data_IF_693008698557
#
_entry.id   IF_693008698557
#
_cell.length_a   1.000
_cell.length_b   1.000
_cell.length_c   1.000
_cell.angle_alpha   90.00
_cell.angle_beta   90.00
_cell.angle_gamma   90.00
#
_symmetry.space_group_name_H-M   'P 1'
#
loop_
_entity.id
_entity.type
_entity.pdbx_description
1 polymer ?
#
# COMPACT_ATOMS: atom_id res chain seq x y z
N UNK A 1 3.96 15.63 -27.03
CA UNK A 1 4.54 14.86 -25.91
C UNK A 1 3.88 13.66 -25.45
N UNK A 2 2.65 14.31 -24.48
CA UNK A 2 1.80 13.93 -24.00
C UNK A 2 0.99 12.40 -24.12
N UNK A 3 0.50 12.60 -25.71
CA UNK A 3 -0.10 11.83 -26.45
C UNK A 3 0.81 10.52 -27.00
N UNK A 4 1.92 10.52 -26.88
CA UNK A 4 3.13 9.66 -27.29
C UNK A 4 3.81 9.02 -26.08
N UNK A 5 3.82 9.68 -24.55
CA UNK A 5 3.94 8.88 -23.51
C UNK A 5 3.16 7.82 -23.27
N UNK A 6 1.91 8.79 -23.43
CA UNK A 6 0.12 7.54 -23.40
C UNK A 6 0.95 6.28 -24.34
N UNK A 7 0.36 6.48 -25.45
CA UNK A 7 0.97 5.30 -26.75
C UNK A 7 2.20 4.60 -25.95
N UNK A 8 3.43 5.13 -25.56
CA UNK A 8 4.86 4.19 -25.78
C UNK A 8 3.43 3.12 -23.87
N UNK A 9 3.63 4.18 -22.86
CA UNK A 9 2.75 3.17 -21.75
C UNK A 9 1.91 2.21 -21.71
N UNK A 10 0.94 2.57 -22.91
CA UNK A 10 -0.09 1.35 -23.85
C UNK A 10 0.50 0.14 -24.09
N UNK A 11 1.58 0.11 -24.72
CA UNK A 11 2.31 -0.69 -25.46
C UNK A 11 3.13 -1.30 -24.56
N UNK A 12 3.64 -0.75 -23.53
CA UNK A 12 4.37 -1.57 -22.41
C UNK A 12 3.43 -1.96 -21.94
N UNK A 13 2.23 -1.97 -21.79
CA UNK A 13 1.35 -2.80 -20.79
C UNK A 13 0.68 -4.34 -22.03
N UNK A 14 0.59 -3.51 -22.94
CA UNK A 14 0.12 -4.55 -23.76
C UNK A 14 0.87 -5.69 -23.86
N UNK A 15 2.44 -5.76 -24.04
CA UNK A 15 3.39 -5.94 -24.27
C UNK A 15 3.67 -6.94 -23.13
N UNK A 16 3.79 -6.69 -21.98
CA UNK A 16 3.70 -7.44 -20.54
C UNK A 16 2.59 -8.25 -20.28
N UNK A 17 1.25 -8.19 -20.73
CA UNK A 17 0.32 -8.81 -20.14
C UNK A 17 -0.19 -10.01 -21.11
N UNK A 18 0.63 -9.66 -22.49
CA UNK A 18 0.52 -10.42 -24.33
C UNK A 18 1.19 -11.69 -23.14
N UNK A 19 2.97 -11.53 -23.16
CA UNK A 19 4.22 -12.27 -22.46
C UNK A 19 3.46 -13.00 -21.30
N UNK A 20 2.94 -12.37 -20.30
CA UNK A 20 2.33 -13.42 -19.15
C UNK A 20 1.71 -14.06 -19.76
N UNK A 21 0.31 -14.14 -20.61
CA UNK A 21 -0.53 -14.86 -21.02
C UNK A 21 0.05 -15.99 -21.89
N UNK A 22 0.71 -15.82 -22.34
CA UNK A 22 1.48 -16.63 -23.59
C UNK A 22 2.68 -17.41 -22.54
N UNK A 23 3.99 -16.78 -21.80
CA UNK A 23 4.66 -18.09 -20.88
C UNK A 23 3.51 -18.99 -20.10
N UNK A 24 2.68 -18.37 -19.66
CA UNK A 24 1.58 -19.06 -18.52
C UNK A 24 0.99 -20.03 -19.45
N UNK A 25 -0.06 -20.25 -20.31
CA UNK A 25 -0.53 -20.98 -21.26
C UNK A 25 0.59 -21.81 -21.58
N UNK A 26 2.05 -21.63 -22.14
CA UNK A 26 2.55 -22.46 -22.24
C UNK A 26 3.12 -23.31 -21.24
N UNK A 27 2.81 -22.93 -20.04
CA UNK A 27 3.31 -23.85 -18.76
C UNK A 27 2.53 -24.38 -18.55
N UNK A 28 0.86 -24.54 -19.12
CA UNK A 28 -0.32 -25.22 -18.59
C UNK A 28 -0.28 -25.94 -19.45
N UNK A 29 0.34 -26.13 -20.73
CA UNK A 29 0.32 -27.23 -21.51
C UNK A 29 1.00 -28.08 -21.25
N UNK A 30 2.67 -27.42 -20.83
CA UNK A 30 3.53 -28.40 -20.34
C UNK A 30 3.41 -29.02 -19.19
N UNK A 31 2.58 -28.68 -18.14
CA UNK A 31 2.68 -29.29 -16.54
C UNK A 31 1.20 -29.85 -16.87
N UNK A 32 0.07 -29.66 -17.76
CA UNK A 32 -1.02 -30.87 -17.64
C UNK A 32 -1.94 -30.59 -16.23
N UNK A 33 -1.55 -29.82 -15.49
CA UNK A 33 -2.83 -30.07 -14.11
C UNK A 33 -3.63 -30.42 -14.47
N UNK A 34 -4.31 -31.82 -13.87
CA UNK A 34 -5.90 -32.42 -13.91
C UNK A 34 -6.86 -31.42 -12.91
N UNK A 35 -6.37 -30.70 -11.88
CA UNK A 35 -7.36 -29.81 -11.22
C UNK A 35 -6.24 -29.02 -10.08
N UNK A 36 -6.87 -28.14 -9.26
CA UNK A 36 -6.03 -26.89 -9.07
C UNK A 36 -5.38 -27.54 -7.61
N UNK A 37 -5.78 -28.68 -7.02
CA UNK A 37 -5.06 -29.37 -6.12
C UNK A 37 -3.28 -29.78 -6.88
N UNK A 38 -3.61 -29.97 -7.81
CA UNK A 38 -2.14 -30.53 -8.76
C UNK A 38 -1.42 -29.01 -8.84
N UNK A 39 -1.99 -28.10 -9.29
CA UNK A 39 -1.59 -26.77 -9.26
C UNK A 39 -0.42 -26.47 -8.29
N UNK A 40 -1.62 -25.93 -7.18
CA UNK A 40 -0.80 -26.02 -5.16
C UNK A 40 -0.14 -26.70 -5.30
N UNK A 41 0.25 -28.35 -5.51
CA UNK A 41 1.30 -28.92 -5.25
C UNK A 41 2.11 -28.81 -5.92
N UNK A 42 2.59 -27.64 -6.79
CA UNK A 42 3.99 -27.59 -7.37
C UNK A 42 4.45 -26.75 -6.98
N UNK A 43 5.88 -27.44 -7.53
CA UNK A 43 7.66 -26.43 -6.49
C UNK A 43 7.71 -25.00 -7.36
N UNK A 44 6.84 -24.61 -8.31
CA UNK A 44 6.77 -23.59 -8.87
C UNK A 44 5.76 -22.98 -9.39
N UNK A 45 5.14 -21.68 -9.54
CA UNK A 45 4.31 -20.89 -10.07
C UNK A 45 4.08 -21.19 -11.43
N UNK A 46 3.05 -21.49 -12.05
CA UNK A 46 2.24 -21.65 -13.28
C UNK A 46 2.11 -20.65 -13.92
N UNK A 47 1.76 -19.57 -13.19
CA UNK A 47 1.75 -18.09 -13.58
C UNK A 47 2.60 -17.43 -14.08
N UNK A 48 3.38 -16.56 -14.48
CA UNK A 48 4.81 -15.93 -14.49
C UNK A 48 5.19 -15.28 -15.99
N UNK A 49 5.90 -14.62 -16.20
CA UNK A 49 6.81 -13.98 -17.22
C UNK A 49 7.55 -15.24 -18.32
N UNK A 50 7.46 -14.63 -19.21
CA UNK A 50 9.09 -15.43 -19.88
C UNK A 50 10.04 -15.09 -19.05
N UNK A 51 11.54 -15.83 -18.81
CA UNK A 51 12.42 -15.23 -18.58
C UNK A 51 13.21 -13.64 -19.28
N UNK A 52 13.07 -13.51 -20.29
CA UNK A 52 13.29 -12.59 -20.72
C UNK A 52 12.60 -11.43 -20.30
N UNK A 53 11.05 -11.68 -20.18
CA UNK A 53 10.27 -10.24 -19.76
C UNK A 53 10.53 -10.03 -18.38
N UNK A 54 10.96 -11.11 -17.75
CA UNK A 54 10.98 -11.29 -16.14
C UNK A 54 12.10 -10.41 -15.93
N UNK A 55 13.30 -10.08 -16.28
CA UNK A 55 14.08 -9.68 -16.54
C UNK A 55 14.22 -7.87 -16.73
N UNK A 56 13.79 -7.94 -17.71
CA UNK A 56 13.23 -6.76 -18.38
C UNK A 56 12.05 -5.88 -17.24
N UNK A 57 11.19 -6.47 -16.64
CA UNK A 57 10.65 -6.45 -15.63
C UNK A 57 11.36 -5.79 -14.28
N UNK A 58 11.93 -6.66 -13.73
CA UNK A 58 13.35 -6.58 -12.57
C UNK A 58 14.05 -5.14 -12.58
N UNK A 59 14.55 -5.03 -13.69
CA UNK A 59 15.21 -3.59 -14.42
C UNK A 59 14.38 -2.72 -14.15
N UNK A 60 13.21 -2.17 -15.09
CA UNK A 60 12.33 -1.39 -14.25
C UNK A 60 12.26 -1.40 -12.88
N UNK A 61 11.80 -2.33 -12.31
CA UNK A 61 11.25 -2.24 -10.84
C UNK A 61 12.43 -1.71 -10.38
N UNK A 62 14.06 -2.07 -10.52
CA UNK A 62 15.09 -1.73 -9.62
C UNK A 62 14.97 -0.14 -10.19
N UNK A 63 15.09 0.57 -11.73
CA UNK A 63 15.08 2.22 -12.11
C UNK A 63 14.26 2.88 -10.95
N UNK A 64 12.65 2.37 -11.14
CA UNK A 64 11.52 2.73 -10.92
C UNK A 64 12.04 3.35 -8.82
N UNK A 65 12.26 2.15 -8.47
CA UNK A 65 12.61 2.29 -7.11
C UNK A 65 13.86 2.48 -6.52
N UNK A 66 14.35 3.35 -7.33
CA UNK A 66 15.78 4.36 -7.03
C UNK A 66 15.27 5.78 -7.77
N UNK A 67 14.52 5.84 -8.70
CA UNK A 67 14.81 7.48 -9.32
C UNK A 67 13.30 7.98 -9.05
N UNK A 68 11.84 6.96 -8.60
CA UNK A 68 10.82 7.42 -8.51
C UNK A 68 10.91 7.18 -6.64
N UNK A 69 10.42 6.04 -6.10
CA UNK A 69 9.69 5.70 -4.72
C UNK A 69 11.02 6.58 -4.00
N UNK A 70 12.68 5.96 -4.10
CA UNK A 70 13.02 6.60 -3.38
C UNK A 70 13.67 8.28 -3.64
N UNK A 71 12.44 8.70 -4.74
CA UNK A 71 12.77 10.20 -4.40
C UNK A 71 12.78 11.35 -3.51
N UNK A 72 13.76 12.04 -3.07
CA UNK A 72 14.42 13.11 -1.53
C UNK A 72 12.28 13.21 -1.31
N UNK A 73 11.86 13.89 -2.65
CA UNK A 73 10.60 14.62 -1.97
C UNK A 73 9.17 13.31 -1.60
N UNK A 74 9.37 12.37 -2.16
CA UNK A 74 8.57 11.13 -2.06
C UNK A 74 9.27 10.75 -0.60
N UNK A 75 10.58 10.28 -0.11
CA UNK A 75 10.79 9.97 1.56
C UNK A 75 10.35 10.87 2.30
N UNK A 76 10.32 12.46 2.34
CA UNK A 76 9.70 13.32 2.70
C UNK A 76 8.60 13.50 3.06
N UNK A 77 7.51 13.48 2.61
CA UNK A 77 6.12 13.56 2.17
C UNK A 77 5.99 11.45 3.58
N UNK A 78 6.38 10.52 2.98
CA UNK A 78 6.55 9.39 3.87
C UNK A 78 6.99 9.49 5.17
N UNK A 79 8.16 10.28 5.81
CA UNK A 79 8.55 9.96 7.36
C UNK A 79 7.12 11.32 7.69
N UNK A 80 6.93 12.09 6.88
CA UNK A 80 6.14 13.06 7.41
C UNK A 80 4.58 12.21 7.89
N UNK A 81 4.14 11.67 6.84
CA UNK A 81 2.80 10.29 7.09
C UNK A 81 3.37 9.20 8.05
N UNK A 82 4.15 8.92 8.44
CA UNK A 82 4.52 7.79 9.33
C UNK A 82 4.85 8.58 10.66
N UNK A 83 5.43 9.96 10.21
CA UNK A 83 5.19 10.52 12.46
C UNK A 83 3.97 10.75 12.57
N UNK A 84 2.92 11.39 11.92
CA UNK A 84 1.06 11.31 11.97
C UNK A 84 0.73 9.58 12.71
N UNK A 85 1.05 8.78 11.49
CA UNK A 85 0.61 7.79 12.16
C UNK A 85 0.71 6.95 13.32
N UNK A 86 2.06 7.16 13.91
CA UNK A 86 3.02 6.90 15.01
C UNK A 86 2.14 7.45 15.80
N UNK A 87 2.02 9.39 16.00
CA UNK A 87 1.75 9.83 17.24
C UNK A 87 -0.26 9.62 17.19
N UNK A 88 -0.69 9.99 16.25
CA UNK A 88 -2.21 8.92 16.16
C UNK A 88 -1.99 7.76 17.02
N UNK A 89 -1.56 6.55 17.03
CA UNK A 89 -1.43 5.06 17.59
C UNK A 89 -1.09 5.42 19.78
N UNK A 90 -0.30 6.68 19.34
CA UNK A 90 0.38 7.07 20.68
C UNK A 90 -1.02 7.82 21.49
N UNK A 91 -0.79 8.42 20.98
CA UNK A 91 -2.21 9.47 21.66
C UNK A 91 -3.74 8.18 21.69
N UNK A 92 -4.01 7.68 21.11
CA UNK A 92 -5.40 6.22 20.94
C UNK A 92 -4.58 5.26 22.66
N UNK A 93 -3.77 4.80 21.93
CA UNK A 93 -2.78 4.17 23.41
C UNK A 93 -3.12 4.53 24.57
N UNK A 94 -2.56 5.68 24.90
CA UNK A 94 -2.59 6.80 25.87
C UNK A 94 -4.06 6.56 26.16
N UNK A 95 -4.58 7.05 25.67
CA UNK A 95 -6.58 7.69 25.78
C UNK A 95 -7.37 6.88 24.65
N UNK A 96 -8.03 5.89 25.18
CA UNK A 96 -8.93 5.49 24.18
C UNK A 96 -10.06 6.01 23.74
N UNK A 97 -10.34 7.04 25.44
CA UNK A 97 -11.54 7.78 25.06
C UNK A 97 -11.36 9.07 24.27
N UNK A 98 -10.18 9.72 23.93
CA UNK A 98 -10.30 10.31 22.08
C UNK A 98 -10.68 9.63 21.08
N UNK A 99 -11.01 8.05 20.42
CA UNK A 99 -11.51 7.72 19.98
C UNK A 99 -13.20 8.09 19.43
N UNK A 100 -13.39 8.08 18.25
CA UNK A 100 -15.53 7.74 18.28
C UNK A 100 -15.44 6.36 19.29
N UNK A 101 -16.78 6.46 19.70
CA UNK A 101 -17.66 5.97 20.91
C UNK A 101 -17.34 4.35 20.58
N UNK A 102 -17.57 4.21 19.15
CA UNK A 102 -17.47 2.55 18.45
C UNK A 102 -16.04 2.29 18.65
N UNK A 103 -15.73 2.76 18.23
CA UNK A 103 -13.68 1.88 18.10
C UNK A 103 -13.08 1.77 19.44
N UNK A 104 -13.66 3.27 20.16
CA UNK A 104 -13.32 3.03 21.63
C UNK A 104 -14.07 1.78 22.55
N UNK A 105 -15.37 1.54 22.52
CA UNK A 105 -16.10 1.16 22.76
C UNK A 105 -15.42 -0.78 22.10
N UNK A 106 -15.09 -0.86 21.04
CA UNK A 106 -14.50 -2.54 20.24
C UNK A 106 -12.78 -2.16 21.17
N UNK A 107 -11.99 -0.99 21.03
CA UNK A 107 -11.09 -0.98 22.19
C UNK A 107 -10.65 -1.49 23.29
N UNK A 108 -11.87 -1.20 24.37
CA UNK A 108 -12.06 -1.37 25.88
C UNK A 108 -12.28 -2.71 25.89
N UNK A 109 -13.61 -3.40 25.28
CA UNK A 109 -13.39 -4.74 24.47
C UNK A 109 -12.17 -5.62 24.48
N UNK A 110 -11.73 -5.08 23.55
CA UNK A 110 -10.86 -6.24 23.41
C UNK A 110 -9.51 -6.22 24.49
N UNK A 111 -9.46 -5.21 24.94
CA UNK A 111 -8.26 -5.50 25.61
C UNK A 111 -9.03 -6.01 27.25
N UNK A 112 -10.14 -6.02 27.79
CA UNK A 112 -10.83 -6.54 28.37
C UNK A 112 -10.57 -8.51 28.32
N UNK A 113 -10.24 -8.18 26.77
CA UNK A 113 -10.34 -9.80 26.18
C UNK A 113 -8.86 -10.42 26.60
N UNK A 114 -7.59 -9.67 25.92
CA UNK A 114 -6.38 -9.80 25.44
C UNK A 114 -5.60 -9.24 25.72
N UNK A 115 -6.02 -8.43 27.25
CA UNK A 115 -4.87 -6.73 27.80
C UNK A 115 -4.50 -5.94 26.46
N UNK A 116 -3.43 -5.31 26.95
CA UNK A 116 -2.50 -4.33 26.21
C UNK A 116 -2.48 -4.34 24.80
N UNK A 117 -2.44 -5.97 24.50
CA UNK A 117 -2.09 -6.64 23.42
C UNK A 117 -3.53 -6.16 22.70
N UNK A 118 -4.70 -6.35 23.01
CA UNK A 118 -6.23 -6.01 22.46
C UNK A 118 -6.34 -4.91 22.41
N UNK A 119 -5.81 -3.95 23.06
CA UNK A 119 -6.09 -2.00 22.54
C UNK A 119 -5.34 -1.90 21.86
N UNK A 120 -4.27 -2.75 21.64
CA UNK A 120 -3.11 -2.08 20.37
C UNK A 120 -3.42 -2.59 19.08
N UNK A 121 -3.92 -3.33 19.42
CA UNK A 121 -4.87 -4.37 17.95
C UNK A 121 -6.13 -3.43 17.61
N UNK A 122 -6.63 -2.84 18.35
CA UNK A 122 -7.96 -2.07 17.97
C UNK A 122 -7.96 -0.92 17.72
N UNK A 123 -6.87 0.06 18.22
CA UNK A 123 -6.07 0.89 17.89
C UNK A 123 -5.36 0.73 16.35
N UNK A 124 -4.56 0.08 16.54
CA UNK A 124 -4.34 -0.60 14.73
C UNK A 124 -4.93 -0.33 13.48
N UNK A 125 -6.15 -0.98 14.19
CA UNK A 125 -7.16 -1.47 12.99
C UNK A 125 -8.10 0.26 12.95
N UNK A 126 -8.29 0.93 13.62
CA UNK A 126 -8.56 2.27 13.73
C UNK A 126 -8.39 3.52 12.53
N UNK A 127 -6.60 2.92 13.31
CA UNK A 127 -5.91 4.25 12.83
C UNK A 127 -5.83 3.54 11.03
N UNK A 128 -5.26 2.24 10.80
CA UNK A 128 -5.00 1.50 9.48
C UNK A 128 -6.84 2.09 8.61
N UNK A 129 -7.82 2.15 8.93
CA UNK A 129 -8.76 2.54 8.43
C UNK A 129 -8.89 3.86 7.91
N UNK A 130 -7.90 4.90 8.11
CA UNK A 130 -8.20 5.99 8.10
C UNK A 130 -7.69 6.46 6.63
N UNK A 131 -8.37 7.07 6.07
CA UNK A 131 -7.56 7.97 4.95
C UNK A 131 -6.69 8.81 5.23
N UNK A 132 -5.60 9.46 4.34
CA UNK A 132 -4.65 10.13 4.23
C UNK A 132 -5.07 11.17 5.00
N UNK A 133 -6.03 12.01 4.01
CA UNK A 133 -6.38 13.45 4.59
C UNK A 133 -7.40 13.34 6.36
N UNK A 134 -8.24 12.11 6.73
CA UNK A 134 -8.72 11.83 7.77
C UNK A 134 -7.33 12.16 9.03
N UNK A 135 -6.33 11.19 8.65
CA UNK A 135 -5.44 10.70 9.72
C UNK A 135 -4.80 12.39 10.15
N UNK A 136 -4.44 13.14 9.37
CA UNK A 136 -4.08 14.55 9.29
C UNK A 136 -5.18 15.44 9.91
N UNK A 137 -6.12 15.24 9.86
CA UNK A 137 -7.21 15.99 10.53
C UNK A 137 -7.21 15.83 11.79
N UNK A 138 -7.65 14.28 11.76
CA UNK A 138 -7.64 13.68 13.29
C UNK A 138 -5.99 14.29 14.48
N UNK A 139 -5.04 13.98 13.59
CA UNK A 139 -3.75 14.27 14.21
C UNK A 139 -3.40 16.14 14.56
N UNK A 140 -4.51 17.17 13.73
CA UNK A 140 -4.77 18.44 14.53
C UNK A 140 -5.25 18.78 15.08
N UNK A 141 -6.55 17.77 15.26
CA UNK A 141 -7.70 17.96 16.65
C UNK A 141 -6.74 16.95 17.90
N UNK A 142 -6.11 16.33 17.80
CA UNK A 142 -5.32 16.01 19.11
C UNK A 142 -4.66 16.60 19.44
N UNK A 143 -3.32 17.49 18.34
CA UNK A 143 -2.30 18.25 18.66
C UNK A 143 -2.47 19.88 19.33
N UNK A 144 -4.41 19.96 19.23
CA UNK A 144 -4.95 21.28 19.31
C UNK A 144 -4.01 21.81 18.37
N UNK A 145 -3.53 21.74 17.48
CA UNK A 145 -3.13 22.70 16.39
C UNK A 145 -4.42 22.68 15.11
N UNK A 146 -4.53 24.39 15.16
CA UNK A 146 -5.75 24.53 14.16
C UNK A 146 -5.61 24.13 12.95
N UNK A 147 -6.85 23.99 11.93
CA UNK A 147 -7.13 22.76 10.46
C UNK A 147 -6.14 22.88 10.00
N UNK A 148 -5.46 21.52 9.59
CA UNK A 148 -4.13 21.17 8.98
C UNK A 148 -4.84 22.06 7.57
N UNK A 149 -3.86 22.82 6.73
CA UNK A 149 -3.78 22.71 5.37
C UNK A 149 -3.06 21.79 4.84
N UNK A 150 -3.99 21.39 3.85
CA UNK A 150 -3.45 20.00 2.60
C UNK A 150 -2.95 20.58 1.51
N UNK A 151 -2.74 22.28 1.51
CA UNK A 151 -2.19 22.60 -0.07
C UNK A 151 -0.24 22.73 0.50
N UNK A 152 0.52 22.23 1.66
CA UNK A 152 1.82 22.12 1.77
C UNK A 152 2.46 21.03 1.52
N UNK A 153 1.68 20.04 1.25
CA UNK A 153 2.16 18.74 1.35
C UNK A 153 1.72 17.98 -0.46
N UNK A 154 0.87 18.81 -1.04
CA UNK A 154 0.87 18.31 -2.64
C UNK A 154 1.34 19.55 -2.86
N UNK A 155 2.12 19.39 -4.22
CA UNK A 155 2.90 20.24 -4.68
C UNK A 155 1.39 20.83 -5.64
N UNK A 156 1.23 21.70 -5.64
CA UNK A 156 -0.18 22.32 -6.62
C UNK A 156 0.53 21.91 -8.47
N UNK A 157 -0.12 21.25 -8.77
CA UNK A 157 0.10 20.74 -10.44
C UNK A 157 0.34 21.95 -11.36
N UNK A 158 1.51 22.25 -11.52
CA UNK A 158 1.55 22.80 -12.01
C UNK A 158 1.13 23.24 -13.64
N UNK A 159 0.56 23.87 -14.56
CA UNK A 159 -0.33 24.44 -15.06
C UNK A 159 0.91 23.47 -16.48
#
# INVERSE_FOLDING_TARGET
>A
ARRMIHEIVRRMIDDVVSDLIEATAGRLVEAKPANIDVVRALAHPLVGFSEARAAEHAELKKFLRTRLYRHEHIEAQRTGAAQVLRGLFEAFMQDVTRMPAEHRDAALAMETAQGMAGRARAVADYVAGMTDRYAFQEQARLSGAGSWDPTGLIPSRGE
#
